data_IF_100975245624
#
_entry.id   IF_100975245624
#
_cell.length_a   1.000
_cell.length_b   1.000
_cell.length_c   1.000
_cell.angle_alpha   90.00
_cell.angle_beta   90.00
_cell.angle_gamma   90.00
#
_symmetry.space_group_name_H-M   'P 1'
#
loop_
_entity.id
_entity.type
_entity.pdbx_description
1 polymer ?
#
# COMPACT_ATOMS: atom_id res chain seq x y z
N UNK A 1 -10.78 12.80 3.03
CA UNK A 1 -11.67 11.91 2.35
C UNK A 1 -12.20 11.07 3.19
N UNK A 2 -13.91 11.63 3.20
CA UNK A 2 -14.66 10.60 4.15
C UNK A 2 -15.24 9.51 3.04
N UNK A 3 -15.61 8.30 4.12
CA UNK A 3 -15.84 7.28 2.98
C UNK A 3 -15.09 6.55 2.33
N UNK A 4 -14.16 6.80 2.19
CA UNK A 4 -12.56 6.15 0.73
C UNK A 4 -12.99 4.39 1.54
N UNK A 5 -13.55 3.36 1.29
CA UNK A 5 -13.32 2.16 1.85
C UNK A 5 -12.24 1.52 0.80
N UNK A 6 -11.88 1.68 -0.57
CA UNK A 6 -11.34 1.02 -0.91
C UNK A 6 -10.40 1.45 -2.14
N UNK A 7 -9.09 1.55 -2.09
CA UNK A 7 -7.84 2.62 -3.09
C UNK A 7 -7.87 1.74 -4.21
N UNK A 8 -8.69 0.77 -4.63
CA UNK A 8 -8.82 -0.32 -6.03
C UNK A 8 -9.72 0.22 -7.01
N UNK A 9 -10.52 1.01 -6.03
CA UNK A 9 -11.43 1.82 -6.64
C UNK A 9 -11.12 3.08 -7.71
N UNK A 10 -10.51 3.42 -6.96
CA UNK A 10 -9.81 4.91 -7.56
C UNK A 10 -8.66 4.87 -9.16
N UNK A 11 -7.78 3.44 -8.59
CA UNK A 11 -6.97 2.89 -8.95
C UNK A 11 -6.97 1.62 -9.81
N UNK A 12 -7.99 1.77 -10.07
CA UNK A 12 -7.54 -0.42 -10.32
C UNK A 12 -6.76 -1.02 -11.35
N UNK A 13 -6.14 0.30 -12.12
CA UNK A 13 -5.08 -0.37 -13.19
C UNK A 13 -4.01 0.12 -13.14
N UNK A 14 -3.89 0.28 -11.84
CA UNK A 14 -2.17 1.15 -10.96
C UNK A 14 -1.35 -0.36 -10.80
N UNK A 15 -0.29 -0.61 -11.98
CA UNK A 15 0.48 -1.74 -12.27
C UNK A 15 1.84 -1.42 -11.80
N UNK A 16 2.66 -0.42 -11.56
CA UNK A 16 3.72 -0.08 -11.59
C UNK A 16 3.87 1.08 -10.12
N UNK A 17 4.65 1.38 -9.30
CA UNK A 17 5.10 2.79 -8.64
C UNK A 17 6.32 2.72 -8.56
N UNK A 18 7.40 3.43 -9.18
CA UNK A 18 8.78 3.27 -9.62
C UNK A 18 9.31 4.18 -7.87
N UNK A 19 8.70 5.04 -7.53
CA UNK A 19 9.17 5.58 -6.52
C UNK A 19 10.71 6.23 -6.89
N UNK A 20 10.72 6.82 -7.59
CA UNK A 20 11.35 8.39 -8.09
C UNK A 20 12.08 9.07 -6.57
N UNK A 21 10.97 9.54 -5.90
CA UNK A 21 10.47 10.31 -4.69
C UNK A 21 10.19 9.45 -3.60
N UNK A 22 10.66 9.62 -2.30
CA UNK A 22 10.61 8.37 -1.12
C UNK A 22 9.58 9.48 -0.18
N UNK A 23 8.76 9.04 0.66
CA UNK A 23 8.38 9.68 2.03
C UNK A 23 9.24 8.91 3.30
N UNK A 24 9.85 9.40 3.80
CA UNK A 24 10.88 8.47 4.76
C UNK A 24 11.06 7.61 4.14
N UNK A 25 11.99 6.54 3.16
CA UNK A 25 11.57 5.60 2.80
C UNK A 25 10.04 4.84 2.14
N UNK A 26 9.14 5.27 2.27
CA UNK A 26 7.83 4.53 1.57
C UNK A 26 7.66 5.12 0.46
N UNK A 27 7.42 4.19 -0.27
CA UNK A 27 6.68 4.73 -1.83
C UNK A 27 5.20 4.27 -2.06
N UNK A 28 4.24 3.86 -0.82
CA UNK A 28 2.99 3.84 -0.71
C UNK A 28 2.99 3.77 0.87
N UNK A 29 1.93 5.04 1.26
CA UNK A 29 1.55 5.23 2.49
C UNK A 29 -0.26 5.11 2.37
N UNK A 30 -0.75 4.60 3.67
CA UNK A 30 -1.42 4.56 4.00
C UNK A 30 -1.92 4.73 5.67
N UNK A 31 -2.27 5.87 6.00
CA UNK A 31 -1.95 6.34 7.42
C UNK A 31 -3.31 6.94 7.77
N UNK A 32 -3.99 6.55 8.94
CA UNK A 32 -5.08 6.96 9.65
C UNK A 32 -6.25 7.10 8.67
N UNK A 33 -6.92 6.13 8.23
CA UNK A 33 -7.26 6.05 7.07
C UNK A 33 -8.36 5.13 7.74
N UNK A 34 -9.61 5.99 8.32
CA UNK A 34 -10.58 5.16 9.22
C UNK A 34 -11.89 4.08 9.03
N UNK A 35 -11.87 4.70 7.73
CA UNK A 35 -12.91 3.67 6.96
C UNK A 35 -12.38 3.11 5.53
N UNK A 36 -11.00 2.98 5.85
CA UNK A 36 -10.68 1.98 4.49
C UNK A 36 -10.34 0.59 5.00
N UNK A 37 -11.36 -0.11 4.08
CA UNK A 37 -11.50 -1.67 4.41
C UNK A 37 -10.37 -2.50 3.68
N UNK A 38 -10.07 -1.87 2.53
CA UNK A 38 -9.06 -2.63 1.92
C UNK A 38 -8.00 -1.70 1.10
N UNK A 39 -6.80 -2.19 0.63
CA UNK A 39 -6.17 -1.53 -0.60
C UNK A 39 -6.48 -1.53 -1.74
N UNK A 40 -6.51 -2.94 -2.02
CA UNK A 40 -7.86 -3.42 -3.53
C UNK A 40 -7.06 -3.07 -4.38
N UNK A 41 -5.64 -3.02 -4.99
CA UNK A 41 -4.79 -2.81 -5.77
C UNK A 41 -4.30 -4.10 -6.24
N UNK A 42 -5.40 -4.75 -7.00
CA UNK A 42 -5.32 -6.14 -7.98
C UNK A 42 -4.30 -5.97 -8.90
N UNK A 43 -4.21 -5.04 -9.52
CA UNK A 43 -3.13 -5.04 -10.49
C UNK A 43 -2.10 -4.70 -10.25
N UNK A 44 -1.61 -4.16 -8.91
CA UNK A 44 -0.49 -3.84 -8.92
C UNK A 44 0.50 -4.96 -8.73
N UNK A 45 1.88 -4.64 -9.31
CA UNK A 45 2.87 -6.15 -9.75
C UNK A 45 4.10 -5.68 -9.07
N UNK A 46 4.22 -4.07 -9.46
CA UNK A 46 6.01 -3.68 -8.77
C UNK A 46 6.00 -2.58 -8.14
N UNK A 47 6.62 -2.51 -6.78
CA UNK A 47 7.23 -0.88 -6.40
C UNK A 47 9.05 -1.44 -6.45
N UNK A 48 8.96 -0.54 -7.54
CA UNK A 48 10.50 -0.56 -8.27
C UNK A 48 11.47 0.11 -7.00
N UNK A 49 11.09 0.92 -5.77
CA UNK A 49 11.84 1.65 -4.80
C UNK A 49 11.32 2.02 -3.72
N UNK A 50 11.70 1.58 -2.43
CA UNK A 50 10.80 1.75 -1.55
C UNK A 50 9.70 0.59 -0.83
N UNK A 51 9.98 1.22 0.29
CA UNK A 51 8.69 0.57 1.28
C UNK A 51 7.11 0.25 1.41
N UNK A 52 6.49 -0.21 1.79
CA UNK A 52 4.93 0.11 1.94
C UNK A 52 4.83 0.84 3.76
N UNK A 53 3.79 1.38 3.86
CA UNK A 53 3.48 1.50 5.30
C UNK A 53 1.97 1.85 5.17
N UNK A 54 1.26 0.82 5.63
CA UNK A 54 0.01 0.98 6.56
C UNK A 54 -0.41 1.09 7.90
N UNK A 55 -0.20 2.52 8.29
CA UNK A 55 -0.26 2.20 10.11
C UNK A 55 -1.88 2.57 10.33
N UNK A 56 -2.18 2.07 11.45
CA UNK A 56 -3.80 3.31 12.02
C UNK A 56 -4.67 3.21 11.18
N UNK A 57 -4.62 1.64 10.49
CA UNK A 57 -6.19 1.74 9.55
C UNK A 57 -7.05 0.90 10.04
N UNK A 58 -7.67 0.98 11.49
CA UNK A 58 -8.65 0.14 12.19
C UNK A 58 -9.33 -1.01 11.52
N UNK A 59 -10.20 -0.15 10.50
CA UNK A 59 -11.24 -1.84 9.30
C UNK A 59 -10.00 -2.38 8.17
N UNK A 60 -9.09 -1.60 8.10
CA UNK A 60 -8.09 -2.31 7.08
C UNK A 60 -8.37 -3.81 7.16
N UNK A 61 -8.48 -4.48 5.85
CA UNK A 61 -8.62 -5.92 6.15
C UNK A 61 -7.65 -6.70 4.91
N UNK A 62 -7.33 -7.82 4.44
CA UNK A 62 -6.49 -8.70 3.80
C UNK A 62 -5.06 -7.85 3.50
N UNK A 63 -4.23 -6.46 3.94
CA UNK A 63 -2.96 -6.18 3.81
C UNK A 63 -2.39 -7.06 4.44
N UNK A 64 -2.16 -7.48 5.46
CA UNK A 64 -1.41 -8.68 6.15
C UNK A 64 -1.83 -10.38 5.07
N UNK A 65 -2.30 -10.46 4.09
CA UNK A 65 -2.41 -11.43 3.55
C UNK A 65 -2.02 -11.50 2.34
N UNK A 66 -1.35 -10.33 1.88
CA UNK A 66 -0.29 -10.36 0.62
C UNK A 66 1.34 -10.34 1.14
N UNK A 67 1.76 -10.89 0.35
CA UNK A 67 3.48 -11.04 0.30
C UNK A 67 3.88 -9.53 -0.12
N UNK A 68 3.92 -9.25 0.66
CA UNK A 68 4.51 -7.37 0.21
C UNK A 68 5.98 -7.45 -0.39
N UNK A 69 7.28 -8.35 0.16
CA UNK A 69 8.04 -8.70 -0.17
C UNK A 69 8.38 -9.13 -1.88
N UNK A 70 7.20 -9.53 -2.64
CA UNK A 70 7.34 -9.94 -3.68
C UNK A 70 6.98 -8.47 -4.78
N UNK A 71 6.06 -7.91 -4.07
CA UNK A 71 5.76 -6.55 -4.64
C UNK A 71 6.71 -5.36 -4.86
N UNK A 72 7.31 -4.75 -3.50
CA UNK A 72 8.21 -4.14 -2.96
C UNK A 72 9.56 -4.47 -3.07
N UNK A 73 9.95 -5.34 -3.98
CA UNK A 73 11.43 -6.07 -3.53
C UNK A 73 12.21 -5.22 -2.93
N UNK A 74 12.90 -3.64 -3.51
CA UNK A 74 13.78 -3.24 -3.08
C UNK A 74 13.28 -2.45 -1.24
N UNK A 75 12.41 -2.79 -0.87
CA UNK A 75 11.88 -2.49 0.50
C UNK A 75 11.98 -3.60 1.42
N UNK A 76 12.57 -5.09 1.12
CA UNK A 76 12.03 -5.91 1.30
C UNK A 76 12.74 -5.90 3.22
N UNK A 77 11.75 -6.43 3.93
CA UNK A 77 11.94 -6.62 5.51
C UNK A 77 11.38 -5.07 6.22
N UNK A 78 11.40 -3.99 5.27
CA UNK A 78 11.22 -2.69 5.88
C UNK A 78 9.59 -2.17 5.71
N UNK A 79 8.64 -3.52 5.49
CA UNK A 79 7.71 -2.86 5.21
C UNK A 79 6.79 -2.63 6.47
N UNK A 80 6.00 -1.31 6.69
CA UNK A 80 5.34 -1.55 8.02
C UNK A 80 3.51 -1.59 8.14
N UNK A 81 2.98 -2.94 8.57
CA UNK A 81 1.59 -3.04 8.28
C UNK A 81 1.21 -3.14 9.70
N UNK A 82 -0.05 -2.60 9.95
CA UNK A 82 -0.42 -2.26 11.26
C UNK A 82 -1.55 -2.05 11.34
#
# INVERSE_FOLDING_TARGET
>A
VSGLKSIGRLFPNLRVIRGHSLFINYALVAFEMMHLQEIGLHSLTDILRGSVRFDKNPVLCYADTIDWDLIAKAGKGEHSIS
#
